data_IF_566959434747
#
_entry.id   IF_566959434747
#
_cell.length_a   1.000
_cell.length_b   1.000
_cell.length_c   1.000
_cell.angle_alpha   90.00
_cell.angle_beta   90.00
_cell.angle_gamma   90.00
#
_symmetry.space_group_name_H-M   'P 1'
#
loop_
_entity.id
_entity.type
_entity.pdbx_description
1 polymer ?
#
# COMPACT_ATOMS: atom_id res chain seq x y z
N UNK A 1 29.65 -23.99 -4.53
CA UNK A 1 29.18 -22.87 -4.41
C UNK A 1 28.68 -23.63 -2.85
N UNK A 2 29.06 -22.56 -1.22
CA UNK A 2 28.62 -23.00 -0.17
C UNK A 2 27.16 -22.81 0.00
N UNK A 3 26.22 -23.00 0.58
CA UNK A 3 24.57 -22.89 0.99
C UNK A 3 24.44 -21.29 1.55
N UNK A 4 25.43 -20.68 1.90
CA UNK A 4 25.97 -19.37 2.71
C UNK A 4 25.91 -18.13 1.52
N UNK A 5 25.91 -18.42 0.45
CA UNK A 5 25.66 -17.36 -0.62
C UNK A 5 24.84 -17.17 -1.49
N UNK A 6 23.69 -18.30 -0.94
CA UNK A 6 22.58 -18.05 -1.29
C UNK A 6 20.84 -17.47 -0.47
N UNK A 7 20.25 -16.77 -0.90
CA UNK A 7 18.94 -16.54 -0.37
C UNK A 7 17.36 -16.43 -0.99
N UNK A 8 16.48 -17.55 -0.21
CA UNK A 8 15.05 -17.48 -0.87
C UNK A 8 15.06 -15.69 -0.72
N UNK A 9 14.41 -15.31 -1.82
CA UNK A 9 13.40 -14.33 -1.80
C UNK A 9 12.14 -14.56 -2.24
N UNK A 10 11.18 -13.74 -1.82
CA UNK A 10 9.55 -13.73 -1.86
C UNK A 10 8.85 -12.29 -2.77
N UNK A 11 8.33 -12.15 -3.82
CA UNK A 11 8.25 -10.93 -4.27
C UNK A 11 6.78 -11.28 -5.35
N UNK A 12 6.37 -10.21 -5.17
CA UNK A 12 5.16 -10.20 -6.05
C UNK A 12 5.11 -9.78 -7.50
N UNK A 13 4.76 -10.48 -8.32
CA UNK A 13 4.44 -9.85 -9.33
C UNK A 13 2.90 -9.40 -9.98
N UNK A 14 2.66 -8.24 -9.89
CA UNK A 14 1.60 -8.20 -10.66
C UNK A 14 1.17 -7.93 -12.69
N UNK A 15 0.32 -8.53 -13.19
CA UNK A 15 0.17 -8.60 -14.52
C UNK A 15 -1.60 -8.11 -14.79
N UNK A 16 -2.00 -7.76 -15.94
CA UNK A 16 -3.21 -7.78 -16.10
C UNK A 16 -3.71 -8.72 -16.66
N UNK A 17 -5.22 -8.74 -16.58
CA UNK A 17 -6.09 -10.21 -16.80
C UNK A 17 -6.41 -9.73 -18.09
N UNK A 18 -6.83 -10.25 -19.16
CA UNK A 18 -7.74 -10.01 -19.97
C UNK A 18 -9.00 -11.13 -20.24
N UNK A 19 -9.62 -10.25 -19.34
CA UNK A 19 -10.94 -11.90 -19.09
C UNK A 19 -12.24 -11.23 -20.31
N UNK A 20 -13.28 -12.01 -20.66
CA UNK A 20 -14.66 -12.11 -21.60
C UNK A 20 -15.21 -11.85 -20.20
N UNK A 21 -16.19 -11.31 -21.17
CA UNK A 21 -17.26 -10.81 -20.08
C UNK A 21 -18.01 -12.19 -18.41
N UNK A 22 -18.11 -13.42 -19.74
CA UNK A 22 -18.51 -14.08 -18.67
C UNK A 22 -16.96 -14.78 -17.24
N UNK A 23 -16.21 -14.87 -17.98
CA UNK A 23 -14.82 -15.11 -16.77
C UNK A 23 -15.26 -13.58 -15.61
N UNK A 24 -15.31 -12.73 -16.56
CA UNK A 24 -14.97 -11.53 -14.93
C UNK A 24 -16.20 -11.35 -14.32
N UNK A 25 -17.51 -12.19 -14.72
CA UNK A 25 -18.78 -12.48 -14.12
C UNK A 25 -18.42 -13.66 -13.34
N UNK A 26 -17.79 -14.35 -13.37
CA UNK A 26 -17.32 -15.71 -12.48
C UNK A 26 -16.29 -15.25 -11.61
N UNK A 27 -15.45 -14.24 -11.67
CA UNK A 27 -14.58 -13.76 -10.84
C UNK A 27 -15.30 -12.86 -9.80
N UNK A 28 -15.95 -12.14 -10.73
CA UNK A 28 -17.00 -11.10 -9.38
C UNK A 28 -17.44 -11.85 -8.89
N UNK A 29 -18.04 -12.96 -8.93
CA UNK A 29 -18.85 -14.06 -8.07
C UNK A 29 -18.24 -14.39 -6.72
N UNK A 30 -16.70 -15.19 -7.11
CA UNK A 30 -15.98 -15.59 -6.46
C UNK A 30 -15.59 -14.29 -5.28
N UNK A 31 -15.45 -13.27 -5.62
CA UNK A 31 -14.43 -12.08 -5.05
C UNK A 31 -15.86 -11.58 -3.98
N UNK A 32 -17.14 -12.04 -4.05
CA UNK A 32 -18.34 -11.47 -4.12
C UNK A 32 -18.42 -12.80 -2.41
N UNK A 33 -18.39 -13.76 -3.36
CA UNK A 33 -18.49 -15.10 -1.69
C UNK A 33 -17.27 -14.82 -1.16
N UNK A 34 -16.29 -14.43 -1.75
CA UNK A 34 -14.94 -14.40 -0.34
C UNK A 34 -14.85 -13.68 0.42
N UNK A 35 -15.69 -12.10 0.00
CA UNK A 35 -16.10 -10.92 0.75
C UNK A 35 -17.28 -11.53 1.94
N UNK A 36 -18.21 -11.88 1.62
CA UNK A 36 -19.23 -12.54 1.98
C UNK A 36 -18.90 -14.11 3.08
N UNK A 37 -18.17 -14.64 3.01
CA UNK A 37 -17.66 -15.56 3.97
C UNK A 37 -16.68 -14.76 4.88
N UNK A 38 -15.72 -13.80 4.95
CA UNK A 38 -15.37 -13.17 5.73
C UNK A 38 -16.03 -12.43 6.25
N UNK A 39 -17.37 -11.48 6.49
CA UNK A 39 -18.33 -11.46 7.13
C UNK A 39 -19.70 -12.37 7.89
N UNK A 40 -19.45 -13.71 7.52
CA UNK A 40 -19.69 -14.58 8.19
C UNK A 40 -18.87 -15.75 8.84
N UNK A 41 -17.99 -15.30 9.09
CA UNK A 41 -16.84 -15.70 9.81
C UNK A 41 -16.63 -14.82 10.63
N UNK A 42 -16.74 -12.70 10.77
CA UNK A 42 -17.06 -12.26 11.52
C UNK A 42 -18.29 -12.09 12.68
N UNK A 43 -19.59 -12.42 11.64
CA UNK A 43 -20.94 -12.77 12.80
C UNK A 43 -20.70 -13.82 13.44
N UNK A 44 -20.06 -15.12 12.97
CA UNK A 44 -20.48 -16.11 13.87
C UNK A 44 -18.75 -16.16 14.94
N UNK A 45 -17.88 -15.33 14.81
CA UNK A 45 -17.23 -14.87 15.76
C UNK A 45 -17.71 -14.34 16.78
N UNK A 46 -18.05 -13.26 16.63
CA UNK A 46 -19.29 -12.22 17.52
C UNK A 46 -19.76 -12.97 18.38
N UNK A 47 -20.66 -13.76 17.98
CA UNK A 47 -21.74 -15.06 18.46
C UNK A 47 -21.25 -16.15 19.53
N UNK A 48 -19.83 -16.92 19.03
CA UNK A 48 -19.23 -18.19 19.47
C UNK A 48 -18.89 -17.71 20.47
N UNK A 49 -18.89 -18.33 22.18
CA UNK A 49 -17.72 -18.39 23.14
C UNK A 49 -16.78 -18.27 23.06
N UNK A 50 -16.01 -17.98 23.67
CA UNK A 50 -14.42 -17.74 23.61
C UNK A 50 -13.75 -19.02 23.15
N UNK A 51 -14.32 -19.85 24.07
CA UNK A 51 -13.69 -21.46 23.94
C UNK A 51 -14.01 -22.08 22.67
N UNK A 52 -14.95 -21.50 22.20
CA UNK A 52 -15.18 -22.49 20.62
C UNK A 52 -14.39 -21.62 19.56
N UNK A 53 -14.05 -19.91 19.78
CA UNK A 53 -13.00 -19.47 18.56
C UNK A 53 -12.15 -19.79 18.27
N UNK A 54 -11.67 -21.20 18.04
CA UNK A 54 -10.34 -21.78 17.24
C UNK A 54 -10.86 -21.67 15.95
N UNK A 55 -9.77 -22.66 15.29
CA UNK A 55 -9.67 -22.62 14.05
C UNK A 55 -10.29 -24.05 13.36
N UNK A 56 -10.37 -24.79 14.03
CA UNK A 56 -11.52 -25.99 13.81
C UNK A 56 -12.46 -25.86 13.91
N UNK A 57 -13.30 -25.26 14.41
CA UNK A 57 -14.59 -24.81 15.18
C UNK A 57 -15.28 -23.71 13.68
N UNK A 58 -14.04 -22.85 13.24
CA UNK A 58 -14.21 -21.79 12.45
C UNK A 58 -14.16 -22.74 11.01
N UNK A 59 -13.82 -23.72 10.88
CA UNK A 59 -13.18 -24.40 9.40
C UNK A 59 -14.27 -25.44 9.39
N UNK A 60 -14.88 -25.90 10.23
CA UNK A 60 -16.00 -26.89 10.15
C UNK A 60 -17.66 -25.94 9.84
N UNK A 61 -17.33 -24.32 10.47
CA UNK A 61 -18.41 -23.70 10.33
C UNK A 61 -18.68 -23.00 8.78
N UNK A 62 -17.24 -22.89 8.17
CA UNK A 62 -16.67 -22.63 6.77
C UNK A 62 -17.59 -23.87 5.68
N UNK A 63 -16.80 -25.37 6.03
CA UNK A 63 -17.60 -26.65 5.23
C UNK A 63 -19.05 -26.58 5.15
N UNK A 64 -19.81 -26.24 6.15
CA UNK A 64 -21.30 -26.23 6.53
C UNK A 64 -21.97 -25.17 5.82
N UNK A 65 -21.35 -24.30 5.90
CA UNK A 65 -21.84 -22.73 5.47
C UNK A 65 -21.78 -22.78 4.35
N UNK A 66 -20.79 -23.15 2.93
CA UNK A 66 -20.46 -23.77 1.72
C UNK A 66 -21.49 -24.91 1.19
N UNK A 67 -21.98 -25.32 2.26
CA UNK A 67 -23.07 -26.42 1.69
C UNK A 67 -24.32 -25.99 1.66
N UNK A 68 -24.52 -24.88 2.79
CA UNK A 68 -25.79 -24.81 2.58
C UNK A 68 -26.11 -23.58 2.00
N UNK A 69 -24.99 -23.05 1.38
CA UNK A 69 -25.34 -21.71 0.67
C UNK A 69 -24.56 -21.81 -0.72
N UNK A 70 -25.73 -21.70 -2.22
CA UNK A 70 -24.87 -22.35 -2.76
C UNK A 70 -23.99 -21.13 -3.46
N UNK A 71 -24.47 -19.74 -3.13
CA UNK A 71 -23.51 -18.68 -3.23
C UNK A 71 -21.86 -19.17 -3.00
N UNK A 72 -22.33 -19.22 -2.16
CA UNK A 72 -20.54 -19.37 -1.10
C UNK A 72 -19.81 -20.49 -1.76
N UNK A 73 -20.56 -21.98 -2.34
CA UNK A 73 -20.03 -22.76 -3.12
C UNK A 73 -19.34 -22.31 -4.40
N UNK A 74 -19.34 -21.69 -5.11
CA UNK A 74 -18.99 -20.56 -6.37
C UNK A 74 -17.40 -20.23 -5.89
N UNK A 75 -17.20 -19.96 -4.57
CA UNK A 75 -16.03 -19.88 -3.98
C UNK A 75 -15.10 -21.10 -3.96
N UNK A 76 -13.71 -21.72 -5.04
CA UNK A 76 -12.83 -21.91 -4.44
C UNK A 76 -12.48 -23.07 -3.56
N UNK A 77 -12.85 -24.40 -2.82
CA UNK A 77 -12.49 -24.92 -1.28
C UNK A 77 -10.89 -24.04 -0.80
N UNK A 78 -10.04 -23.75 -1.27
CA UNK A 78 -9.13 -23.50 -1.27
C UNK A 78 -8.58 -21.80 -1.06
N UNK A 79 -9.31 -21.16 -1.83
CA UNK A 79 -9.58 -19.95 -1.25
C UNK A 79 -10.66 -19.57 -0.30
N UNK A 80 -11.68 -20.13 0.01
CA UNK A 80 -12.66 -20.33 1.48
C UNK A 80 -11.28 -20.48 2.86
N UNK A 81 -10.56 -21.76 2.52
CA UNK A 81 -9.37 -21.73 3.36
C UNK A 81 -8.62 -20.82 3.45
N UNK A 82 -8.05 -20.01 2.68
CA UNK A 82 -7.32 -18.57 2.61
C UNK A 82 -7.96 -17.66 2.98
N UNK A 83 -9.50 -17.39 2.95
CA UNK A 83 -10.45 -16.18 3.66
C UNK A 83 -10.07 -16.68 5.16
N UNK A 84 -10.24 -17.71 5.36
CA UNK A 84 -10.54 -17.90 7.09
C UNK A 84 -9.01 -18.19 7.74
N UNK A 85 -7.90 -18.67 7.02
CA UNK A 85 -6.38 -17.96 7.46
C UNK A 85 -6.14 -16.45 7.94
N UNK A 86 -6.84 -15.99 6.65
CA UNK A 86 -7.00 -14.13 6.63
C UNK A 86 -7.12 -13.84 7.59
N UNK A 87 -8.53 -13.98 8.14
CA UNK A 87 -9.30 -13.90 9.46
C UNK A 87 -8.85 -13.94 10.46
N UNK A 88 -8.05 -15.23 10.91
CA UNK A 88 -7.53 -15.74 12.06
C UNK A 88 -6.20 -15.10 12.17
N UNK A 89 -5.41 -14.43 10.90
CA UNK A 89 -4.27 -13.91 10.74
C UNK A 89 -4.47 -12.09 11.54
N UNK A 90 -5.76 -11.80 10.65
CA UNK A 90 -6.54 -10.43 11.26
C UNK A 90 -6.28 -10.07 12.98
N UNK A 91 -6.70 -11.33 13.38
CA UNK A 91 -7.10 -11.74 15.03
C UNK A 91 -5.73 -11.80 15.97
N UNK A 92 -4.50 -12.23 14.99
CA UNK A 92 -3.40 -12.53 15.80
C UNK A 92 -2.74 -10.61 15.60
N UNK A 93 -2.82 -10.34 14.40
CA UNK A 93 -2.48 -8.87 14.55
C UNK A 93 -2.76 -8.11 15.01
N UNK A 94 -4.35 -8.11 15.85
CA UNK A 94 -4.76 -7.30 16.55
C UNK A 94 -4.15 -7.46 18.21
N UNK A 95 -4.27 -8.91 18.26
CA UNK A 95 -3.79 -8.94 19.85
C UNK A 95 -1.84 -8.86 19.65
N UNK A 96 -1.06 -8.81 18.69
CA UNK A 96 0.03 -7.99 18.76
C UNK A 96 -0.14 -6.98 18.70
N UNK A 97 -1.10 -5.98 18.93
CA UNK A 97 -1.21 -4.27 18.60
C UNK A 97 -0.22 -4.12 17.19
N UNK A 98 -0.62 -4.80 15.82
CA UNK A 98 -0.51 -4.44 14.89
C UNK A 98 -1.24 -3.45 13.87
N UNK A 99 -2.76 -3.74 14.22
CA UNK A 99 -3.78 -3.48 13.23
C UNK A 99 -5.02 -3.89 14.65
N UNK A 100 -5.73 -2.89 14.23
CA UNK A 100 -7.41 -2.73 14.80
C UNK A 100 -7.90 -4.02 14.75
N UNK A 101 -8.52 -4.20 15.34
CA UNK A 101 -9.79 -5.35 15.27
C UNK A 101 -10.53 -5.79 13.66
N UNK A 102 -10.62 -7.04 13.49
CA UNK A 102 -11.29 -7.30 12.27
C UNK A 102 -12.64 -6.44 12.09
N UNK A 103 -13.06 -6.56 11.38
CA UNK A 103 -14.65 -5.60 11.18
C UNK A 103 -15.60 -6.09 9.52
N UNK A 104 -16.73 -5.78 9.78
CA UNK A 104 -17.25 -6.10 8.53
C UNK A 104 -16.69 -5.62 7.46
N UNK A 105 -16.66 -6.29 6.15
CA UNK A 105 -16.19 -5.55 4.90
C UNK A 105 -17.45 -5.00 3.93
N UNK A 106 -17.20 -3.72 3.94
CA UNK A 106 -18.15 -3.23 2.94
C UNK A 106 -18.41 -3.03 1.33
N UNK A 107 -19.39 -3.69 0.94
CA UNK A 107 -19.80 -3.94 -0.11
C UNK A 107 -19.10 -2.70 -1.04
N UNK A 108 -18.95 -1.58 -1.27
CA UNK A 108 -18.04 -0.33 -1.70
C UNK A 108 -16.94 0.58 -1.20
N UNK A 109 -16.49 -0.42 -0.04
CA UNK A 109 -15.12 0.19 0.84
C UNK A 109 -14.04 -0.87 0.72
N UNK A 110 -14.78 -2.00 0.41
CA UNK A 110 -13.24 -3.25 0.05
C UNK A 110 -13.01 -3.43 -1.12
N UNK A 111 -11.55 -3.88 -1.77
CA UNK A 111 -11.20 -3.70 -2.59
C UNK A 111 -11.72 -5.42 -2.52
N UNK A 112 -12.01 -5.84 -4.39
CA UNK A 112 -12.39 -7.32 -4.36
C UNK A 112 -11.28 -8.32 -4.76
N UNK A 113 -11.06 -8.99 -4.41
CA UNK A 113 -9.78 -10.35 -4.50
C UNK A 113 -10.32 -11.47 -3.93
N UNK A 114 -9.43 -12.78 -4.66
CA UNK A 114 -9.65 -13.53 -4.18
C UNK A 114 -8.33 -14.52 -4.38
N UNK A 115 -8.19 -15.17 -3.06
CA UNK A 115 -6.61 -15.60 -3.35
C UNK A 115 -6.10 -16.98 -3.41
N UNK A 116 -5.80 -17.30 -3.94
CA UNK A 116 -5.82 -19.01 -4.84
C UNK A 116 -4.11 -19.37 -4.25
N UNK A 117 -3.76 -19.48 -2.90
CA UNK A 117 -3.07 -20.08 -2.21
C UNK A 117 -2.07 -21.15 -2.74
N UNK A 118 -2.38 -21.55 -3.94
CA UNK A 118 -1.66 -23.01 -4.38
C UNK A 118 -1.28 -22.51 -6.10
N UNK A 119 0.31 -22.47 -6.28
CA UNK A 119 0.69 -21.83 -7.26
C UNK A 119 0.44 -22.89 -8.43
N UNK A 120 0.38 -24.32 -8.12
CA UNK A 120 0.40 -25.44 -9.45
C UNK A 120 -0.65 -25.59 -9.68
N UNK A 121 -2.12 -24.95 -8.63
CA UNK A 121 -3.38 -24.99 -9.38
C UNK A 121 -3.69 -24.33 -10.80
N UNK A 122 -2.05 -23.25 -10.91
CA UNK A 122 -2.46 -22.06 -12.08
C UNK A 122 -2.13 -22.26 -13.40
N UNK A 123 -1.60 -23.42 -13.29
CA UNK A 123 -0.70 -24.14 -14.36
C UNK A 123 -0.30 -22.85 -15.52
N UNK A 124 0.41 -22.35 -15.17
CA UNK A 124 1.11 -20.78 -15.96
C UNK A 124 1.38 -21.53 -17.21
N UNK A 125 1.72 -20.74 -18.11
CA UNK A 125 1.80 -21.39 -19.24
C UNK A 125 2.45 -19.96 -20.38
N UNK A 126 3.92 -19.83 -20.86
CA UNK A 126 3.53 -18.33 -21.31
C UNK A 126 3.44 -18.98 -22.89
N UNK A 127 2.55 -18.02 -23.47
CA UNK A 127 1.64 -18.41 -24.98
C UNK A 127 2.87 -17.35 -26.21
N UNK A 128 3.19 -16.65 -25.50
CA UNK A 128 3.75 -15.55 -26.60
C UNK A 128 4.53 -14.51 -25.78
N UNK A 129 5.43 -13.68 -26.46
CA UNK A 129 6.08 -12.44 -25.94
C UNK A 129 5.15 -11.71 -24.86
N UNK A 130 4.25 -11.40 -25.16
CA UNK A 130 3.33 -10.46 -24.96
C UNK A 130 2.36 -10.80 -23.42
N UNK A 131 1.81 -12.48 -23.73
CA UNK A 131 1.02 -13.12 -23.43
C UNK A 131 1.23 -14.68 -22.67
N UNK A 132 0.97 -14.57 -21.21
CA UNK A 132 1.02 -15.84 -20.67
C UNK A 132 -0.81 -16.28 -20.37
N UNK A 133 -0.95 -17.57 -19.79
CA UNK A 133 -2.23 -17.99 -19.58
C UNK A 133 -2.33 -18.45 -18.15
N UNK A 134 -3.23 -18.71 -17.35
CA UNK A 134 -3.27 -19.36 -16.40
C UNK A 134 -4.79 -19.95 -15.95
N UNK A 135 -4.65 -20.78 -15.43
CA UNK A 135 -5.73 -21.72 -14.60
C UNK A 135 -6.47 -21.08 -13.46
N UNK A 136 -7.63 -20.52 -13.65
CA UNK A 136 -8.28 -20.07 -12.36
C UNK A 136 -9.06 -21.31 -12.10
N UNK A 137 -9.01 -21.29 -10.66
CA UNK A 137 -9.97 -22.73 -10.41
C UNK A 137 -11.27 -21.94 -10.17
N UNK A 138 -12.54 -22.40 -10.97
CA UNK A 138 -13.95 -22.35 -11.22
C UNK A 138 -14.03 -21.15 -12.19
N UNK A 139 -13.06 -20.65 -12.71
CA UNK A 139 -13.52 -19.60 -13.75
C UNK A 139 -13.00 -19.85 -15.16
N UNK A 140 -11.82 -21.06 -14.74
CA UNK A 140 -11.35 -21.06 -16.19
C UNK A 140 -9.61 -20.85 -16.48
N UNK A 141 -9.31 -21.11 -18.21
CA UNK A 141 -8.20 -20.63 -18.38
C UNK A 141 -8.31 -19.23 -19.26
N UNK A 142 -7.39 -18.40 -18.30
CA UNK A 142 -7.51 -16.61 -18.64
C UNK A 142 -6.09 -16.27 -19.12
N UNK A 143 -6.20 -15.61 -19.95
CA UNK A 143 -4.86 -14.62 -20.58
C UNK A 143 -4.85 -13.70 -19.39
N UNK A 144 -3.17 -13.22 -19.47
CA UNK A 144 -2.86 -12.25 -18.90
C UNK A 144 -1.31 -11.48 -19.56
N UNK A 145 -1.30 -10.16 -19.11
CA UNK A 145 0.02 -9.77 -19.59
C UNK A 145 1.16 -10.27 -18.97
N UNK A 146 2.21 -11.20 -20.31
CA UNK A 146 3.39 -10.92 -19.64
C UNK A 146 4.18 -10.03 -19.73
N UNK A 147 4.94 -9.46 -18.78
CA UNK A 147 5.51 -7.97 -18.25
C UNK A 147 6.76 -8.49 -17.90
N UNK A 148 6.99 -9.50 -17.23
CA UNK A 148 8.24 -10.25 -16.68
C UNK A 148 8.30 -11.46 -16.74
N UNK A 149 9.46 -12.15 -16.23
CA UNK A 149 9.67 -13.73 -16.44
C UNK A 149 9.36 -13.88 -15.38
N UNK A 150 8.76 -14.96 -15.51
CA UNK A 150 8.22 -15.81 -14.04
C UNK A 150 8.57 -17.39 -14.52
N UNK A 151 9.23 -17.68 -13.01
CA UNK A 151 9.77 -19.13 -12.75
C UNK A 151 8.72 -20.57 -13.12
N UNK A 152 8.54 -20.19 -14.43
CA UNK A 152 7.82 -21.28 -15.27
C UNK A 152 8.49 -22.53 -16.25
N UNK A 153 7.51 -23.23 -16.44
CA UNK A 153 8.55 -24.48 -17.49
C UNK A 153 9.33 -25.02 -16.96
N UNK A 154 10.98 -25.26 -17.76
CA UNK A 154 12.26 -25.65 -17.43
C UNK A 154 12.65 -24.46 -16.39
N UNK A 155 12.26 -23.63 -16.05
CA UNK A 155 12.69 -22.24 -14.62
C UNK A 155 12.49 -22.59 -14.02
N UNK A 156 11.05 -23.19 -13.57
CA UNK A 156 10.71 -24.22 -12.45
C UNK A 156 11.05 -24.88 -11.52
N UNK A 157 11.24 -24.89 -10.12
CA UNK A 157 12.27 -26.07 -9.80
C UNK A 157 11.84 -25.44 -8.22
N UNK A 158 12.49 -26.60 -7.82
CA UNK A 158 11.88 -26.72 -5.88
C UNK A 158 12.06 -25.14 -5.47
N UNK A 159 12.95 -23.95 -5.54
CA UNK A 159 13.53 -23.29 -5.21
C UNK A 159 12.80 -21.86 -6.08
N UNK A 160 12.92 -22.00 -7.18
CA UNK A 160 12.44 -20.99 -8.13
C UNK A 160 10.79 -21.21 -8.22
N UNK A 161 9.69 -20.77 -7.98
CA UNK A 161 8.04 -21.55 -7.85
C UNK A 161 7.48 -20.16 -8.04
N UNK A 162 6.00 -20.23 -8.39
CA UNK A 162 5.20 -19.57 -8.25
C UNK A 162 4.13 -20.22 -6.61
N UNK A 163 4.59 -19.30 -5.63
CA UNK A 163 3.86 -20.34 -4.66
C UNK A 163 2.15 -19.85 -4.38
N UNK A 164 1.83 -19.21 -5.50
CA UNK A 164 -0.17 -18.92 -5.39
C UNK A 164 -0.07 -16.98 -6.01
N UNK A 165 -0.80 -17.09 -5.90
CA UNK A 165 -1.57 -15.69 -6.59
C UNK A 165 -2.62 -15.10 -5.97
N UNK A 166 -2.88 -13.86 -6.21
CA UNK A 166 -4.37 -13.25 -5.76
C UNK A 166 -4.70 -12.50 -6.59
N UNK A 167 -6.00 -12.69 -6.88
CA UNK A 167 -6.91 -12.04 -8.08
C UNK A 167 -7.34 -11.07 -7.39
N UNK A 168 -7.17 -9.44 -8.06
CA UNK A 168 -7.76 -8.16 -7.66
C UNK A 168 -8.29 -7.31 -8.68
N UNK A 169 -9.43 -6.83 -7.86
CA UNK A 169 -9.94 -5.87 -9.03
C UNK A 169 -9.63 -4.34 -8.62
N UNK A 170 -9.42 -4.32 -9.91
CA UNK A 170 -8.70 -2.61 -9.60
C UNK A 170 -9.76 -1.58 -9.39
N UNK A 171 -9.65 -0.89 -8.14
CA UNK A 171 -10.33 -0.07 -7.89
C UNK A 171 -10.90 1.29 -8.49
N UNK A 172 -10.35 1.38 -9.92
CA UNK A 172 -11.12 2.15 -10.92
C UNK A 172 -11.90 1.29 -11.09
N UNK A 173 -13.33 2.24 -11.45
CA UNK A 173 -14.49 1.74 -12.22
C UNK A 173 -14.67 1.30 -13.79
N UNK A 174 -13.18 1.44 -13.82
CA UNK A 174 -12.93 1.19 -15.62
C UNK A 174 -13.14 -0.35 -15.86
N UNK A 175 -13.59 -1.04 -15.22
CA UNK A 175 -14.21 -2.23 -15.40
C UNK A 175 -15.60 -2.61 -15.79
N UNK A 176 -16.08 -1.56 -16.22
CA UNK A 176 -17.28 -1.15 -16.92
C UNK A 176 -16.62 -0.58 -18.51
N UNK A 177 -15.66 -0.18 -18.78
CA UNK A 177 -15.11 0.41 -20.09
C UNK A 177 -14.55 -0.68 -20.76
N UNK A 178 -15.47 -1.14 -21.83
CA UNK A 178 -15.03 -1.89 -22.67
C UNK A 178 -13.86 -1.53 -23.59
N UNK A 179 -12.52 -2.25 -23.29
CA UNK A 179 -11.68 -1.72 -23.76
C UNK A 179 -11.90 -1.84 -25.64
N UNK A 180 -11.94 -1.28 -26.72
CA UNK A 180 -12.10 -1.26 -28.45
C UNK A 180 -11.53 -3.08 -28.36
N UNK A 181 -10.65 -3.59 -27.73
CA UNK A 181 -10.25 -5.00 -28.05
C UNK A 181 -11.04 -6.13 -27.00
N UNK A 182 -12.19 -6.04 -26.37
CA UNK A 182 -13.23 -6.70 -26.18
C UNK A 182 -13.21 -7.30 -25.12
N UNK A 183 -12.72 -6.32 -24.05
CA UNK A 183 -12.47 -7.52 -22.54
C UNK A 183 -12.14 -6.73 -21.67
N UNK A 184 -13.40 -6.77 -20.47
CA UNK A 184 -12.95 -6.04 -19.20
C UNK A 184 -11.76 -5.55 -18.73
N UNK A 185 -11.65 -4.31 -18.48
CA UNK A 185 -10.57 -3.59 -17.42
C UNK A 185 -10.76 -3.94 -16.18
N UNK A 186 -10.27 -4.25 -15.12
CA UNK A 186 -10.51 -3.93 -13.98
C UNK A 186 -9.40 -5.35 -13.17
N UNK A 187 -9.51 -6.65 -13.82
CA UNK A 187 -8.72 -7.16 -12.84
C UNK A 187 -7.20 -7.42 -13.33
N UNK A 188 -6.68 -7.92 -12.65
CA UNK A 188 -5.51 -8.11 -12.14
C UNK A 188 -5.16 -9.53 -11.33
N UNK A 189 -3.65 -10.57 -11.86
CA UNK A 189 -3.17 -11.32 -11.42
C UNK A 189 -1.96 -10.84 -10.27
N UNK A 190 -1.74 -11.16 -8.83
CA UNK A 190 -0.53 -10.96 -8.18
C UNK A 190 -0.48 -12.33 -8.30
N UNK A 191 0.85 -12.46 -8.72
CA UNK A 191 1.35 -13.47 -8.47
C UNK A 191 2.80 -13.67 -7.25
N UNK A 192 2.70 -14.91 -6.23
CA UNK A 192 3.46 -14.52 -5.22
C UNK A 192 5.17 -15.35 -5.69
N UNK A 193 5.97 -15.14 -5.87
CA UNK A 193 6.71 -15.55 -6.74
C UNK A 193 8.29 -16.06 -5.76
N UNK A 194 8.45 -17.01 -5.75
CA UNK A 194 9.57 -17.24 -4.66
C UNK A 194 10.81 -17.45 -5.34
N UNK A 195 12.08 -17.09 -5.48
CA UNK A 195 13.51 -17.42 -6.00
C UNK A 195 14.12 -17.78 -5.32
N UNK A 196 15.27 -18.30 -5.63
CA UNK A 196 16.81 -18.49 -4.74
C UNK A 196 17.56 -17.81 -5.85
N UNK A 197 18.67 -16.63 -5.11
CA UNK A 197 19.25 -15.73 -5.82
C UNK A 197 20.28 -15.63 -5.32
N UNK A 198 21.59 -15.20 -5.68
CA UNK A 198 22.89 -15.04 -5.12
C UNK A 198 22.20 -14.01 -3.87
N UNK A 199 23.08 -14.41 -2.59
CA UNK A 199 23.11 -12.79 -1.81
C UNK A 199 23.91 -11.86 -2.25
N UNK A 200 23.66 -10.68 -2.22
CA UNK A 200 24.34 -9.31 -3.27
C UNK A 200 25.17 -9.04 -1.80
N UNK A 201 26.61 -8.56 -2.77
CA UNK A 201 27.53 -7.97 -2.40
C UNK A 201 27.19 -6.84 -1.81
N UNK A 202 28.10 -6.86 -0.26
CA UNK A 202 27.89 -5.31 0.31
C UNK A 202 28.09 -4.13 -0.82
N UNK A 203 26.92 -3.06 -0.54
CA UNK A 203 27.00 -2.08 -1.54
C UNK A 203 27.97 -1.32 -1.29
N UNK A 204 28.83 -0.17 -2.03
CA UNK A 204 30.15 0.11 -1.78
C UNK A 204 29.71 1.83 -2.17
N UNK A 205 28.11 1.92 -2.36
CA UNK A 205 28.11 3.68 -2.65
C UNK A 205 28.15 4.08 -1.51
N UNK A 206 28.14 5.18 -0.87
CA UNK A 206 28.34 6.31 0.00
C UNK A 206 26.83 6.32 0.64
N UNK A 207 27.28 6.88 1.86
CA UNK A 207 25.99 7.06 2.99
C UNK A 207 24.70 8.43 2.48
N UNK A 208 23.33 7.94 2.40
CA UNK A 208 22.65 9.44 2.43
C UNK A 208 21.47 9.63 3.48
N UNK A 209 21.30 11.08 3.78
CA UNK A 209 19.90 11.11 4.99
C UNK A 209 18.85 11.81 3.65
N UNK A 210 17.72 11.52 3.92
CA UNK A 210 16.57 11.85 3.25
C UNK A 210 15.79 12.23 4.11
N UNK A 211 15.00 13.65 3.91
CA UNK A 211 13.95 14.52 4.03
C UNK A 211 13.18 14.14 2.98
N UNK A 212 11.66 14.10 3.74
CA UNK A 212 10.20 13.87 2.83
C UNK A 212 10.13 14.61 2.74
N UNK A 213 9.56 15.75 1.68
CA UNK A 213 8.39 16.87 1.80
C UNK A 213 7.37 16.91 1.07
N UNK A 214 6.51 18.21 1.23
CA UNK A 214 5.19 18.44 0.66
C UNK A 214 5.49 18.89 -0.72
N UNK A 215 6.61 20.08 -0.61
CA UNK A 215 6.89 21.10 -1.84
C UNK A 215 8.24 20.79 -2.71
N UNK A 216 9.33 19.66 -1.92
CA UNK A 216 10.33 18.80 -2.88
C UNK A 216 9.74 17.39 -2.01
N UNK A 217 9.54 16.29 -2.93
CA UNK A 217 8.93 15.24 -2.11
C UNK A 217 9.74 14.41 -1.57
N UNK A 218 11.61 15.00 -1.92
CA UNK A 218 13.05 14.25 -1.55
C UNK A 218 13.73 14.96 -1.92
N UNK A 219 14.63 15.40 -0.30
CA UNK A 219 15.46 16.09 -0.40
C UNK A 219 16.68 15.06 -0.04
N UNK A 220 18.18 15.48 -0.66
CA UNK A 220 19.27 14.14 -0.05
C UNK A 220 20.28 14.99 0.49
N UNK A 221 20.60 14.25 1.89
CA UNK A 221 22.24 15.12 2.70
C UNK A 221 23.01 16.22 1.56
N UNK A 222 23.56 15.09 0.60
CA UNK A 222 24.81 15.85 -0.88
C UNK A 222 24.25 17.07 -1.71
N UNK A 223 22.71 17.18 -1.69
CA UNK A 223 22.18 18.67 -2.16
C UNK A 223 20.92 18.00 -3.37
N UNK A 224 21.39 16.99 -3.80
CA UNK A 224 20.45 16.08 -4.57
C UNK A 224 18.94 16.53 -4.13
N UNK A 225 18.12 16.92 -4.88
CA UNK A 225 16.62 16.82 -4.82
C UNK A 225 15.92 15.86 -5.98
N UNK A 226 14.25 15.16 -5.81
CA UNK A 226 14.35 14.52 -6.25
C UNK A 226 12.73 15.17 -6.74
N UNK A 227 12.11 15.57 -7.38
CA UNK A 227 11.32 16.34 -7.75
C UNK A 227 9.73 15.80 -9.03
N UNK A 228 8.82 15.87 -8.80
CA UNK A 228 7.82 15.51 -9.82
C UNK A 228 6.84 16.67 -10.07
N UNK A 229 6.33 16.57 -11.22
CA UNK A 229 5.38 17.30 -11.66
C UNK A 229 3.43 17.48 -11.12
N UNK A 230 2.78 17.67 -11.59
CA UNK A 230 1.70 17.46 -11.49
C UNK A 230 1.25 16.17 -12.52
N UNK A 231 0.37 15.06 -11.51
CA UNK A 231 0.32 13.81 -12.19
C UNK A 231 -0.67 13.72 -13.16
N UNK A 232 -1.59 14.87 -13.28
CA UNK A 232 -2.44 15.06 -14.09
C UNK A 232 -2.12 16.08 -15.16
N UNK A 233 -2.30 16.48 -16.42
CA UNK A 233 -2.19 17.36 -16.86
C UNK A 233 -3.25 18.51 -16.43
N UNK A 234 -3.10 19.53 -17.21
CA UNK A 234 -4.22 20.38 -17.21
C UNK A 234 -5.60 20.47 -18.00
N UNK A 235 -5.66 20.00 -19.19
CA UNK A 235 -6.62 19.16 -19.45
C UNK A 235 -7.39 18.81 -18.80
N UNK A 236 -6.18 17.47 -17.66
CA UNK A 236 -7.28 16.14 -17.10
C UNK A 236 -7.69 16.90 -15.63
N UNK A 237 -6.88 18.05 -15.21
CA UNK A 237 -7.78 18.59 -14.34
C UNK A 237 -8.57 19.11 -14.75
N UNK A 238 -8.81 20.07 -15.60
CA UNK A 238 -9.91 20.29 -15.84
C UNK A 238 -10.96 19.40 -16.01
N UNK A 239 -10.83 18.69 -16.92
CA UNK A 239 -11.84 17.62 -16.84
C UNK A 239 -12.40 16.84 -15.32
N UNK A 240 -11.42 16.56 -14.85
CA UNK A 240 -11.74 16.21 -13.13
C UNK A 240 -12.75 17.13 -12.40
N UNK A 241 -12.22 18.37 -12.51
CA UNK A 241 -13.48 19.42 -11.76
C UNK A 241 -14.40 19.48 -12.49
N UNK A 242 -15.01 19.55 -13.69
CA UNK A 242 -15.87 19.17 -14.65
C UNK A 242 -16.56 18.19 -14.31
N UNK A 243 -15.73 17.08 -13.96
CA UNK A 243 -16.70 15.61 -14.07
C UNK A 243 -17.43 15.32 -12.36
N UNK A 244 -16.68 16.15 -11.08
CA UNK A 244 -16.47 16.25 -9.99
C UNK A 244 -17.88 17.20 -9.33
N UNK A 245 -17.83 18.54 -10.13
CA UNK A 245 -19.45 19.19 -9.86
C UNK A 245 -20.34 18.70 -10.76
N UNK A 246 -20.30 17.80 -11.91
CA UNK A 246 -21.27 17.55 -12.13
C UNK A 246 -22.34 16.15 -11.74
N UNK A 247 -21.31 15.53 -11.00
CA UNK A 247 -21.71 14.32 -10.36
C UNK A 247 -22.28 14.85 -8.86
N UNK A 248 -21.55 15.75 -8.29
CA UNK A 248 -22.59 17.14 -6.81
C UNK A 248 -23.76 17.29 -7.51
N UNK A 249 -23.68 17.75 -8.92
CA UNK A 249 -25.09 18.42 -9.27
C UNK A 249 -26.02 17.12 -9.12
N UNK A 250 -25.75 15.76 -9.92
CA UNK A 250 -26.56 14.70 -10.06
C UNK A 250 -26.54 13.69 -8.63
N UNK A 251 -26.03 14.03 -7.97
CA UNK A 251 -26.03 13.41 -6.45
C UNK A 251 -27.12 14.51 -5.50
N UNK A 252 -27.17 15.61 -6.22
CA UNK A 252 -28.31 16.69 -5.21
C UNK A 252 -29.83 16.44 -5.43
N UNK A 253 -30.07 15.63 -6.88
CA UNK A 253 -31.23 15.35 -7.26
C UNK A 253 -31.73 14.12 -7.01
N UNK A 254 -31.24 13.24 -5.72
CA UNK A 254 -31.08 11.85 -5.73
C UNK A 254 -31.88 12.31 -3.54
N UNK A 255 -32.95 11.38 -3.93
CA UNK A 255 -33.66 10.90 -2.45
C UNK A 255 -32.79 9.92 -1.54
N UNK A 256 -32.96 10.03 -0.14
CA UNK A 256 -32.16 9.35 0.62
C UNK A 256 -32.51 7.46 0.47
N UNK A 257 -31.65 6.49 0.16
CA UNK A 257 -32.25 5.90 -0.17
C UNK A 257 -32.19 5.13 -1.06
N UNK A 258 -32.69 6.28 -2.24
CA UNK A 258 -32.71 5.78 -3.68
C UNK A 258 -31.29 5.40 -4.19
N UNK A 259 -31.63 4.28 -5.34
CA UNK A 259 -30.09 3.74 -6.37
C UNK A 259 -29.70 4.98 -6.69
N UNK A 260 -28.45 4.56 -7.02
CA UNK A 260 -27.38 5.45 -8.04
C UNK A 260 -27.82 5.54 -9.01
N UNK A 261 -28.28 6.16 -10.00
CA UNK A 261 -28.45 5.89 -11.34
C UNK A 261 -27.42 5.65 -12.49
N UNK A 262 -27.67 5.04 -13.88
CA UNK A 262 -26.53 4.73 -14.58
C UNK A 262 -25.83 5.94 -14.87
N UNK A 263 -26.27 6.67 -15.14
CA UNK A 263 -25.48 8.69 -15.61
C UNK A 263 -24.68 8.88 -14.21
N UNK A 264 -24.93 8.79 -13.53
CA UNK A 264 -24.19 9.27 -12.06
C UNK A 264 -22.96 7.97 -11.45
N UNK A 265 -23.62 6.74 -12.33
CA UNK A 265 -22.22 5.77 -11.57
C UNK A 265 -21.08 6.22 -13.18
N UNK A 266 -21.82 6.11 -14.19
CA UNK A 266 -20.72 6.59 -15.63
C UNK A 266 -19.51 8.03 -14.98
N UNK A 267 -20.54 8.95 -14.62
CA UNK A 267 -19.45 10.10 -14.43
C UNK A 267 -18.72 9.32 -12.90
N UNK A 268 -18.56 8.78 -12.04
CA UNK A 268 -17.99 8.49 -11.03
C UNK A 268 -16.72 7.39 -11.70
N UNK A 269 -17.16 6.24 -12.71
CA UNK A 269 -16.33 6.09 -13.42
C UNK A 269 -15.08 6.56 -14.12
N UNK A 270 -15.87 7.58 -14.73
CA UNK A 270 -14.57 8.89 -15.16
C UNK A 270 -13.64 9.22 -14.69
N UNK A 271 -14.26 10.22 -13.00
CA UNK A 271 -13.70 10.20 -12.05
C UNK A 271 -12.69 9.21 -11.72
N UNK A 272 -12.90 8.28 -11.06
CA UNK A 272 -11.86 7.44 -10.64
C UNK A 272 -10.84 6.66 -12.26
N UNK A 273 -11.15 6.87 -13.25
CA UNK A 273 -10.15 6.08 -14.32
C UNK A 273 -8.93 7.84 -14.27
N UNK A 274 -9.36 8.83 -14.07
CA UNK A 274 -8.42 10.30 -13.78
C UNK A 274 -7.50 9.85 -12.82
N UNK A 275 -8.10 9.30 -11.73
CA UNK A 275 -7.36 9.31 -10.56
C UNK A 275 -6.64 8.10 -10.21
N UNK A 276 -7.11 7.18 -10.87
CA UNK A 276 -6.42 6.15 -11.17
C UNK A 276 -5.27 6.04 -12.20
N UNK A 277 -5.09 6.93 -12.92
CA UNK A 277 -4.34 7.24 -14.16
C UNK A 277 -2.79 8.06 -12.97
N UNK A 278 -3.35 9.31 -12.62
CA UNK A 278 -2.77 9.82 -11.29
C UNK A 278 -1.76 8.86 -10.43
N UNK A 279 -2.58 8.09 -9.96
CA UNK A 279 -1.97 7.08 -9.07
C UNK A 279 -0.86 6.09 -9.86
N UNK A 280 -0.88 6.17 -10.67
CA UNK A 280 -0.32 4.82 -11.48
C UNK A 280 1.23 5.52 -12.24
N UNK A 281 1.09 7.00 -12.72
CA UNK A 281 1.72 8.10 -12.79
C UNK A 281 2.66 8.30 -11.13
N UNK A 282 2.48 8.89 -10.10
CA UNK A 282 3.03 8.66 -9.14
C UNK A 282 3.82 7.52 -8.45
N UNK A 283 3.11 6.14 -8.85
CA UNK A 283 3.93 4.93 -8.39
C UNK A 283 5.04 4.68 -9.41
N UNK A 284 4.64 5.22 -10.91
CA UNK A 284 6.07 5.07 -11.34
C UNK A 284 7.12 5.89 -11.24
N UNK A 285 6.75 7.29 -11.04
CA UNK A 285 8.08 7.86 -10.16
C UNK A 285 8.76 7.43 -9.46
N UNK A 286 7.62 6.66 -8.10
CA UNK A 286 8.85 6.64 -7.12
C UNK A 286 9.15 5.18 -7.48
N UNK A 287 9.02 4.49 -8.22
CA UNK A 287 9.99 3.62 -8.61
C UNK A 287 10.96 3.74 -9.04
N UNK A 288 11.02 4.57 -10.48
CA UNK A 288 12.85 5.31 -10.83
C UNK A 288 13.01 5.75 -9.87
N UNK A 289 12.72 6.94 -9.00
CA UNK A 289 13.74 7.77 -7.92
C UNK A 289 13.65 6.70 -7.23
N UNK A 290 12.91 6.13 -5.81
CA UNK A 290 13.59 4.66 -4.87
C UNK A 290 14.42 3.45 -5.79
N UNK A 291 14.51 3.46 -7.48
CA UNK A 291 15.58 2.34 -8.19
C UNK A 291 16.76 3.55 -8.18
N UNK A 292 16.84 4.43 -8.51
CA UNK A 292 18.28 5.32 -8.24
C UNK A 292 18.56 5.77 -7.17
N UNK A 293 18.03 6.35 -6.35
CA UNK A 293 18.67 6.17 -4.49
C UNK A 293 19.22 4.93 -4.39
N UNK A 294 18.55 3.41 -4.32
CA UNK A 294 18.99 2.21 -4.07
C UNK A 294 20.09 1.98 -5.19
N UNK A 295 20.27 2.57 -5.97
CA UNK A 295 21.99 1.82 -7.01
C UNK A 295 22.71 2.71 -6.34
N UNK A 296 22.59 4.14 -5.84
CA UNK A 296 23.82 5.00 -5.79
C UNK A 296 24.09 5.10 -4.44
N UNK A 297 23.22 4.72 -3.29
CA UNK A 297 24.21 5.00 -1.88
C UNK A 297 23.93 3.31 -1.28
N UNK A 298 24.57 3.26 -0.84
CA UNK A 298 24.87 1.73 0.11
C UNK A 298 24.17 1.80 1.78
N UNK A 299 24.08 2.88 1.94
CA UNK A 299 23.13 3.40 3.34
C UNK A 299 22.19 4.41 3.12
N UNK A 300 21.03 4.01 3.05
CA UNK A 300 20.29 4.81 2.99
C UNK A 300 19.33 5.50 4.60
N UNK A 301 19.48 6.42 5.21
CA UNK A 301 18.69 7.05 6.14
C UNK A 301 17.52 7.84 6.06
N UNK A 302 16.45 7.40 6.83
CA UNK A 302 15.19 8.48 6.77
C UNK A 302 15.00 8.43 8.16
N UNK A 303 13.57 9.40 8.49
CA UNK A 303 13.19 9.69 9.20
C UNK A 303 12.33 8.78 9.99
N UNK A 304 11.67 8.42 11.24
CA UNK A 304 10.66 7.68 11.84
C UNK A 304 9.34 8.13 12.10
N UNK A 305 8.81 8.54 10.63
CA UNK A 305 7.61 9.53 10.34
C UNK A 305 6.50 8.72 11.04
N UNK A 306 5.88 8.92 11.77
CA UNK A 306 4.54 8.76 12.38
C UNK A 306 3.40 8.98 11.36
N UNK A 307 3.06 9.08 10.12
CA UNK A 307 2.15 9.35 9.08
C UNK A 307 1.17 9.69 9.73
N UNK A 308 0.34 8.15 10.31
CA UNK A 308 -0.74 8.11 10.79
C UNK A 308 -0.96 9.38 11.64
N UNK A 309 0.21 9.42 12.42
CA UNK A 309 -0.56 10.92 13.78
C UNK A 309 -0.39 12.07 12.49
N UNK A 310 0.28 12.31 11.88
CA UNK A 310 0.26 13.37 11.20
C UNK A 310 -1.02 13.76 10.00
N UNK A 311 -1.73 12.55 9.63
CA UNK A 311 -2.96 13.12 9.01
C UNK A 311 -4.18 12.93 9.85
N UNK A 312 -3.79 13.02 11.12
CA UNK A 312 -5.25 12.76 11.93
C UNK A 312 -5.82 14.05 11.36
N UNK A 313 -7.47 13.96 11.60
CA UNK A 313 -8.54 15.15 11.24
C UNK A 313 -8.13 15.66 12.69
N UNK A 314 -8.59 17.14 12.14
CA UNK A 314 -8.01 18.46 13.40
C UNK A 314 -9.79 18.91 13.73
N UNK A 315 -10.64 17.94 13.29
CA UNK A 315 -12.19 18.29 13.69
C UNK A 315 -12.44 18.59 14.77
N UNK A 316 -12.05 18.28 15.70
CA UNK A 316 -12.08 17.99 17.41
C UNK A 316 -13.62 17.09 17.70
N UNK A 317 -14.48 17.28 18.86
CA UNK A 317 -15.24 17.01 19.15
C UNK A 317 -16.83 17.94 18.87
N UNK A 318 -18.35 17.80 19.13
CA UNK A 318 -19.22 18.68 19.42
C UNK A 318 -18.95 19.79 20.51
N UNK A 319 -18.40 19.02 21.63
CA UNK A 319 -17.92 19.92 23.01
C UNK A 319 -16.90 21.12 22.67
N UNK A 320 -15.93 20.02 21.35
CA UNK A 320 -14.56 20.59 21.58
C UNK A 320 -14.14 20.86 19.93
N UNK A 321 -15.26 22.07 19.21
CA UNK A 321 -14.42 21.74 17.75
C UNK A 321 -12.62 22.52 17.20
N UNK A 322 -12.48 21.70 16.61
CA UNK A 322 -11.44 21.91 16.18
C UNK A 322 -10.99 23.00 15.58
N UNK A 323 -9.63 23.69 15.49
CA UNK A 323 -9.29 24.89 14.44
C UNK A 323 -8.87 24.36 13.37
N UNK A 324 -8.79 25.32 12.73
CA UNK A 324 -7.90 25.14 10.75
C UNK A 324 -8.44 23.88 10.60
N UNK A 325 -9.68 23.31 10.66
CA UNK A 325 -9.93 22.25 9.97
C UNK A 325 -10.01 21.69 8.31
N UNK A 326 -10.45 22.84 7.50
CA UNK A 326 -10.21 22.94 6.59
C UNK A 326 -8.42 22.46 5.71
N UNK A 327 -7.51 23.86 6.41
CA UNK A 327 -5.94 24.09 6.16
C UNK A 327 -5.67 22.71 6.75
N UNK A 328 -5.94 22.14 7.44
CA UNK A 328 -5.67 20.50 8.39
C UNK A 328 -5.68 19.65 7.33
N UNK A 329 -6.92 19.30 6.93
CA UNK A 329 -7.50 18.98 5.97
C UNK A 329 -6.83 19.03 4.55
N UNK A 330 -6.77 20.35 3.70
CA UNK A 330 -5.52 20.16 2.71
C UNK A 330 -4.33 19.51 2.98
N UNK A 331 -3.57 19.79 3.61
CA UNK A 331 -2.21 19.22 4.05
C UNK A 331 -2.69 17.90 4.14
N UNK A 332 -3.25 17.30 5.06
CA UNK A 332 -3.53 15.95 4.83
C UNK A 332 -3.45 15.45 3.84
N UNK A 333 -4.53 15.86 2.35
CA UNK A 333 -4.37 15.05 0.96
C UNK A 333 -3.34 15.24 0.40
N UNK A 334 -2.48 16.08 1.07
CA UNK A 334 -0.79 16.47 0.44
C UNK A 334 0.10 15.31 0.65
N UNK A 335 0.39 15.61 1.87
CA UNK A 335 1.07 14.17 2.91
C UNK A 335 0.58 13.19 1.95
N UNK A 336 -1.14 12.93 1.97
CA UNK A 336 -1.35 11.43 1.56
C UNK A 336 -1.15 11.28 -0.16
N UNK A 337 -1.31 11.94 -0.80
CA UNK A 337 -0.43 12.32 -2.48
C UNK A 337 0.76 11.87 -2.51
N UNK A 338 1.88 12.25 -1.42
CA UNK A 338 3.10 12.16 -1.27
C UNK A 338 3.28 10.45 -1.09
N UNK A 339 2.45 9.98 -0.59
CA UNK A 339 2.72 8.47 -0.18
C UNK A 339 4.16 8.07 0.62
N UNK A 340 4.63 8.98 1.51
CA UNK A 340 5.95 8.34 2.08
C UNK A 340 6.10 7.12 2.68
N UNK A 341 4.78 6.93 3.28
CA UNK A 341 5.42 5.43 3.86
C UNK A 341 5.73 3.86 2.57
N UNK A 342 5.17 4.52 1.18
CA UNK A 342 5.26 3.66 0.43
C UNK A 342 6.52 3.98 -0.39
N UNK A 343 7.18 4.76 -0.35
CA UNK A 343 8.33 5.52 -0.79
C UNK A 343 9.35 4.83 0.30
N UNK A 344 9.34 4.63 1.74
CA UNK A 344 10.27 3.86 2.62
C UNK A 344 10.17 2.86 2.48
N UNK A 345 9.25 1.82 2.20
CA UNK A 345 8.76 0.82 1.97
C UNK A 345 9.62 0.40 0.83
N UNK A 346 9.70 1.37 -0.03
CA UNK A 346 10.06 0.91 -1.47
C UNK A 346 11.86 1.12 -1.72
N UNK A 347 12.34 1.82 -0.76
CA UNK A 347 13.66 2.10 -0.59
C UNK A 347 14.17 0.56 0.36
N UNK A 348 13.30 0.29 1.24
CA UNK A 348 13.74 -0.76 2.42
C UNK A 348 13.89 -2.17 1.87
N UNK A 349 13.19 -2.45 0.81
CA UNK A 349 12.95 -3.82 -0.03
C UNK A 349 13.94 -3.38 -1.61
N UNK A 350 14.86 -1.81 -2.00
CA UNK A 350 15.48 -1.91 -2.96
C UNK A 350 16.96 -2.03 -2.62
N UNK A 351 17.09 -1.35 -1.41
CA UNK A 351 18.24 -1.16 -1.18
C UNK A 351 18.34 -2.39 -0.62
N UNK A 352 17.71 -3.54 0.18
CA UNK A 352 18.40 -4.55 0.68
C UNK A 352 18.89 -5.36 -0.18
N UNK A 353 17.81 -5.33 -1.72
CA UNK A 353 17.84 -6.35 -2.99
C UNK A 353 19.64 -5.93 -3.67
N UNK A 354 20.15 -4.70 -3.03
CA UNK A 354 20.97 -4.23 -4.02
C UNK A 354 22.58 -4.44 -3.21
N UNK A 355 22.17 -5.02 -1.73
CA UNK A 355 23.58 -5.37 -0.84
C UNK A 355 23.30 -3.96 0.15
N UNK A 356 22.77 -2.91 0.05
CA UNK A 356 22.76 -1.78 0.61
C UNK A 356 21.72 -1.77 1.99
N UNK A 357 21.53 -1.09 2.82
CA UNK A 357 21.03 -1.02 4.17
C UNK A 357 20.03 0.26 4.48
N UNK A 358 18.89 -0.15 4.63
CA UNK A 358 17.98 1.47 5.42
C UNK A 358 18.13 1.70 7.19
N UNK A 359 18.18 3.03 7.23
CA UNK A 359 18.12 3.01 8.67
C UNK A 359 17.12 4.03 9.38
N UNK A 360 16.68 3.84 9.94
CA UNK A 360 15.52 5.16 10.53
C UNK A 360 15.80 5.67 12.01
N UNK A 361 15.78 7.15 11.70
CA UNK A 361 16.68 7.71 12.61
C UNK A 361 15.11 8.63 13.37
N UNK A 362 15.13 9.32 14.52
CA UNK A 362 14.57 10.03 15.68
C UNK A 362 13.72 10.97 14.64
N UNK A 363 12.40 11.48 14.25
CA UNK A 363 11.98 12.88 13.57
C UNK A 363 11.97 14.28 14.02
N UNK A 364 11.61 13.73 15.73
CA UNK A 364 11.71 15.08 16.18
C UNK A 364 13.06 16.67 16.37
N UNK A 365 13.28 17.71 15.71
CA UNK A 365 14.39 18.61 15.60
C UNK A 365 15.21 19.22 14.68
N UNK A 366 14.76 17.50 13.82
CA UNK A 366 15.99 17.38 12.69
C UNK A 366 15.48 18.82 11.53
N UNK A 367 14.77 19.51 11.22
CA UNK A 367 14.01 20.46 10.53
C UNK A 367 14.45 21.93 11.44
N UNK A 368 14.79 21.90 12.68
CA UNK A 368 15.19 23.25 13.39
C UNK A 368 16.67 23.02 13.84
N UNK A 369 16.97 21.87 13.81
CA UNK A 369 18.71 21.94 14.05
C UNK A 369 19.38 22.37 12.96
N UNK A 370 20.51 22.97 13.02
CA UNK A 370 21.57 23.51 12.32
C UNK A 370 22.76 22.46 12.25
N UNK A 371 22.81 21.88 10.32
CA UNK A 371 23.62 20.89 10.41
C UNK A 371 25.29 21.60 10.45
N UNK A 372 25.57 22.60 10.56
CA UNK A 372 26.65 22.98 10.85
C UNK A 372 27.18 22.74 12.24
N UNK A 373 26.46 23.40 12.77
CA UNK A 373 26.54 23.82 14.53
C UNK A 373 26.17 23.12 15.72
N UNK A 374 24.89 22.33 14.98
CA UNK A 374 23.92 21.29 15.83
C UNK A 374 23.10 22.53 16.34
N UNK A 375 22.96 23.76 16.95
CA UNK A 375 22.15 24.54 17.33
C UNK A 375 20.56 24.91 16.97
N UNK A 376 19.71 24.51 17.83
CA UNK A 376 18.62 23.90 17.86
C UNK A 376 17.06 25.12 18.29
N UNK A 377 16.71 25.45 17.33
CA UNK A 377 15.69 26.73 17.94
C UNK A 377 14.98 26.72 16.66
N UNK A 378 13.14 27.04 17.05
CA UNK A 378 12.16 27.34 15.72
C UNK A 378 12.83 28.46 14.76
N UNK A 379 12.84 29.58 15.74
CA UNK A 379 13.74 30.63 14.58
C UNK A 379 14.22 29.96 12.91
N UNK A 380 15.68 28.97 13.51
CA UNK A 380 16.08 28.49 12.66
C UNK A 380 15.89 28.35 11.13
N UNK A 381 14.33 27.95 10.89
CA UNK A 381 13.78 27.70 9.84
C UNK A 381 12.85 29.08 9.37
N UNK A 382 13.22 30.01 8.77
CA UNK A 382 12.56 30.89 8.44
C UNK A 382 11.42 31.12 7.43
N UNK A 383 11.48 29.90 6.84
CA UNK A 383 10.73 29.27 5.26
C UNK A 383 10.50 28.35 5.11
N UNK A 384 9.75 27.59 4.01
CA UNK A 384 9.86 26.47 3.51
C UNK A 384 11.22 26.09 3.17
N UNK A 385 11.89 26.92 2.13
CA UNK A 385 12.76 26.47 1.55
C UNK A 385 14.26 27.21 2.52
N UNK A 386 14.21 28.15 3.18
CA UNK A 386 15.22 28.70 4.02
C UNK A 386 15.43 28.71 5.12
N UNK A 387 16.91 28.38 5.40
CA UNK A 387 17.30 28.22 6.98
C UNK A 387 18.62 28.81 7.32
N UNK A 388 18.09 29.78 8.27
CA UNK A 388 19.37 31.05 8.87
C UNK A 388 19.54 30.24 10.31
N UNK A 389 20.88 29.72 10.34
CA UNK A 389 21.60 29.64 12.14
C UNK A 389 21.31 30.50 12.70
N UNK A 390 21.08 30.79 13.92
CA UNK A 390 20.27 31.99 15.10
C UNK A 390 21.58 31.68 16.04
N UNK A 391 22.46 30.85 15.58
CA UNK A 391 23.61 30.81 16.49
C UNK A 391 24.44 32.36 16.26
N UNK A 392 24.96 33.47 17.15
CA UNK A 392 26.15 34.13 16.32
C UNK A 392 27.31 33.91 16.05
N UNK A 393 27.93 32.48 16.80
CA UNK A 393 29.02 32.25 15.88
C UNK A 393 28.89 31.25 15.06
N UNK A 394 27.78 30.95 14.94
CA UNK A 394 27.65 30.30 13.54
C UNK A 394 27.20 30.47 11.81
N UNK A 395 26.04 31.57 11.99
CA UNK A 395 25.60 32.48 10.95
C UNK A 395 25.23 31.36 9.46
N UNK A 396 25.78 30.02 9.62
CA UNK A 396 25.41 29.38 8.37
C UNK A 396 23.71 29.63 8.35
N UNK A 397 23.89 30.05 6.58
CA UNK A 397 22.46 29.77 6.11
C UNK A 397 22.28 28.56 4.58
N UNK A 398 21.23 28.40 4.15
CA UNK A 398 21.00 26.86 2.78
C UNK A 398 19.39 26.71 2.98
N UNK A 399 19.49 25.52 2.20
CA UNK A 399 18.45 25.01 1.94
C UNK A 399 17.71 24.27 3.24
N UNK A 400 16.43 24.48 3.69
CA UNK A 400 16.00 23.89 5.15
C UNK A 400 15.93 22.50 4.82
N UNK A 401 15.21 22.37 3.34
CA UNK A 401 15.13 20.35 3.23
C UNK A 401 16.59 19.66 3.24
N UNK A 402 17.96 20.79 2.80
CA UNK A 402 19.02 19.73 2.40
C UNK A 402 19.32 20.24 4.14
N UNK A 403 19.22 20.69 5.04
CA UNK A 403 20.10 20.80 6.17
C UNK A 403 19.25 19.84 6.97
N UNK A 404 17.77 19.62 6.66
CA UNK A 404 17.21 18.63 7.39
C UNK A 404 17.51 17.16 7.37
N UNK A 405 18.27 16.66 5.64
CA UNK A 405 18.49 15.49 5.36
C UNK A 405 19.92 15.73 6.15
N UNK A 406 20.43 16.49 6.23
CA UNK A 406 21.62 16.26 6.74
C UNK A 406 21.74 16.00 7.86
N UNK A 407 21.03 16.71 8.81
CA UNK A 407 20.92 16.12 10.03
C UNK A 407 20.19 14.82 10.40
N UNK A 408 18.94 14.36 9.68
CA UNK A 408 18.51 12.74 9.27
C UNK A 408 20.16 12.30 9.28
N UNK A 409 20.70 12.07 8.23
CA UNK A 409 22.34 11.35 8.34
C UNK A 409 23.29 11.70 9.69
N UNK A 410 23.70 12.72 10.09
CA UNK A 410 24.19 13.02 11.21
C UNK A 410 23.61 12.26 12.69
N UNK A 411 22.36 12.34 12.72
CA UNK A 411 21.75 11.65 13.58
C UNK A 411 22.02 9.97 14.02
N UNK A 412 21.94 8.93 12.69
CA UNK A 412 22.77 8.03 12.31
C UNK A 412 24.23 8.20 12.12
N UNK A 413 24.62 8.88 12.32
CA UNK A 413 26.34 8.73 12.43
C UNK A 413 26.40 8.91 14.05
N UNK A 414 25.39 9.74 15.05
CA UNK A 414 25.97 9.22 16.03
C UNK A 414 25.46 8.27 17.02
N UNK A 415 25.01 7.30 15.89
CA UNK A 415 24.56 5.49 16.76
C UNK A 415 22.63 6.04 17.16
N UNK A 416 22.20 7.64 16.94
CA UNK A 416 20.70 7.21 17.42
C UNK A 416 19.68 6.70 16.21
N UNK A 417 20.38 5.50 15.70
CA UNK A 417 19.45 4.72 14.70
C UNK A 417 18.46 3.92 15.60
N UNK A 418 17.29 3.91 15.22
CA UNK A 418 16.38 3.47 15.78
C UNK A 418 16.49 2.06 15.27
N UNK A 419 16.93 0.91 16.33
CA UNK A 419 17.02 -0.71 15.63
C UNK A 419 15.64 -1.17 14.95
N UNK A 420 15.40 -2.09 14.05
CA UNK A 420 14.30 -2.71 13.45
C UNK A 420 14.02 -3.46 14.44
N UNK A 421 13.13 -3.59 15.40
CA UNK A 421 12.37 -4.83 16.32
C UNK A 421 12.27 -5.59 15.27
N UNK A 422 13.20 -6.50 15.07
CA UNK A 422 13.51 -7.82 14.64
C UNK A 422 12.26 -8.13 13.96
N UNK A 423 11.65 -8.01 13.26
CA UNK A 423 10.04 -8.71 12.99
C UNK A 423 8.51 -7.79 13.21
N UNK A 424 8.57 -6.92 14.20
CA UNK A 424 8.20 -5.87 15.17
C UNK A 424 7.92 -4.76 15.38
N UNK A 425 7.48 -3.60 14.50
CA UNK A 425 7.11 -2.63 15.08
C UNK A 425 6.12 -2.73 15.72
N UNK A 426 6.63 -2.54 16.94
CA UNK A 426 5.40 -2.53 18.55
C UNK A 426 5.05 -1.10 18.47
N UNK A 427 3.71 -0.88 17.74
CA UNK A 427 3.61 -0.02 18.58
C UNK A 427 2.30 0.39 19.60
N UNK A 428 2.93 0.48 20.93
CA UNK A 428 2.29 0.43 22.13
C UNK A 428 1.16 1.82 22.07
N UNK A 429 0.25 1.39 21.55
CA UNK A 429 -1.37 2.34 21.90
C UNK A 429 -1.19 2.79 23.56
N UNK A 430 -0.93 4.07 23.85
CA UNK A 430 -1.56 3.77 25.42
C UNK A 430 -2.98 3.60 25.38
N UNK A 431 -2.98 2.84 26.58
CA UNK A 431 -4.62 2.15 26.62
C UNK A 431 -5.60 3.91 26.96
N UNK A 432 -6.24 3.56 26.11
CA UNK A 432 -7.53 4.47 26.22
C UNK A 432 -8.15 4.15 27.76
N UNK A 433 -7.89 4.72 28.90
CA UNK A 433 -8.66 4.85 30.36
C UNK A 433 -10.25 5.02 29.89
N UNK A 434 -11.10 3.99 30.08
CA UNK A 434 -12.47 4.37 29.83
C UNK A 434 -12.79 5.36 31.17
N UNK A 435 -13.33 6.53 31.03
CA UNK A 435 -14.15 7.01 32.04
C UNK A 435 -15.06 6.37 32.85
N UNK A 436 -14.83 6.15 34.33
CA UNK A 436 -15.93 5.37 35.23
C UNK A 436 -17.15 6.22 34.84
N UNK A 437 -17.82 4.71 34.71
CA UNK A 437 -19.40 4.91 34.42
C UNK A 437 -19.89 5.58 36.14
N UNK A 438 -20.47 7.05 36.20
CA UNK A 438 -21.05 8.11 37.27
C UNK A 438 -22.09 6.69 37.57
N UNK A 439 -22.03 6.64 38.75
CA UNK A 439 -23.34 5.97 39.68
C UNK A 439 -24.30 6.65 39.69
#
# INVERSE_FOLDING_TARGET
MSQDTMVKRQFGHRARLALSPAEALRTDSQAHAARTMWNLLHAWWQMMPKEKRTLGHADAAVRQARKDIDFLAVLPAQAAQAVLKTYFLAWKNCWDGRADAPNFKGRFRTVMSVDIPQGRDLNIVRVHRRWGMANIPKVGRVRFRWTKDLPVGKRAGAENRITGARLVKDASPSSRLRSSRGGPIGWHIAFRVQTLEVKPEPHQGPEVGIDVGVTVPIALSDGETYEHGEWLTEKEKARLLHLERRAAQRKRHRKPGERTSRRLHRTYDRIAGLRAKAKRRALDWQHQTTTAIARTYGTVVVEALTITNMVKSARGTIEEPGKNVAQKSGLNRSISKEAWGRTVTMLTYKTARLGGTLHKVPAPGTSQRCSACGFTTPGNRESQAVFVCKNPDCGWSGNADHNAARNVLHLYRMGLALIPAAGRAVVRRAKRVKPAAAR
#
